data_IF_920504329805
#
_entry.id   IF_920504329805
#
_cell.length_a   1.000
_cell.length_b   1.000
_cell.length_c   1.000
_cell.angle_alpha   90.00
_cell.angle_beta   90.00
_cell.angle_gamma   90.00
#
_symmetry.space_group_name_H-M   'P 1'
#
loop_
_entity.id
_entity.type
_entity.pdbx_description
1 polymer ?
#
# COMPACT_ATOMS: atom_id res chain seq x y z
N UNK A 1 0.14 24.47 1.90
CA UNK A 1 0.26 24.21 0.65
C UNK A 1 -0.23 24.43 0.10
N UNK A 2 -1.67 24.67 -0.28
CA UNK A 2 -2.93 25.09 -0.47
C UNK A 2 -2.57 26.46 -2.06
N UNK A 3 -1.43 26.97 -2.03
CA UNK A 3 -1.04 28.21 -2.69
C UNK A 3 0.54 27.86 -3.26
N UNK A 4 1.24 27.12 -3.12
CA UNK A 4 2.26 26.55 -2.74
C UNK A 4 2.65 25.98 -4.49
N UNK A 5 3.44 26.38 -5.77
CA UNK A 5 3.27 25.70 -6.56
C UNK A 5 4.48 24.39 -6.53
N UNK A 6 5.53 23.84 -5.59
CA UNK A 6 5.65 23.10 -4.85
C UNK A 6 4.66 21.67 -5.27
N UNK A 7 3.75 21.64 -4.59
CA UNK A 7 2.52 21.21 -4.28
C UNK A 7 1.39 20.80 -5.47
N UNK A 8 1.24 19.75 -5.80
CA UNK A 8 0.06 19.68 -6.59
C UNK A 8 -1.44 19.33 -5.54
N UNK A 9 -2.30 19.47 -5.92
CA UNK A 9 -3.41 19.06 -5.57
C UNK A 9 -4.06 17.60 -5.98
N UNK A 10 -4.32 16.59 -5.81
CA UNK A 10 -4.06 15.03 -5.72
C UNK A 10 -5.53 14.59 -5.80
N UNK A 11 -6.20 14.96 -4.75
CA UNK A 11 -7.35 14.36 -4.27
C UNK A 11 -8.02 15.71 -3.45
N UNK A 12 -9.42 15.50 -3.16
CA UNK A 12 -10.19 16.11 -1.99
C UNK A 12 -11.22 14.93 -1.51
N UNK A 13 -11.23 14.69 -0.89
CA UNK A 13 -12.54 14.16 0.17
C UNK A 13 -13.83 14.93 0.34
N UNK A 14 -15.03 14.54 0.11
CA UNK A 14 -16.20 15.01 0.11
C UNK A 14 -16.56 14.99 1.13
N UNK A 15 -16.23 13.97 2.31
CA UNK A 15 -16.90 13.06 3.26
C UNK A 15 -15.55 13.47 4.63
N UNK A 16 -14.07 13.51 4.24
CA UNK A 16 -14.29 14.30 5.36
C UNK A 16 -13.38 15.27 5.31
N UNK A 17 -12.69 15.84 6.57
CA UNK A 17 -12.78 17.22 7.26
C UNK A 17 -11.44 17.26 8.11
N UNK A 18 -10.51 18.30 7.83
CA UNK A 18 -9.08 18.65 7.96
C UNK A 18 -9.35 18.82 9.94
N UNK A 19 -8.00 19.37 10.92
CA UNK A 19 -8.87 19.85 11.68
C UNK A 19 -9.12 21.26 11.82
N UNK A 20 -9.46 21.88 11.56
CA UNK A 20 -9.78 23.38 10.94
C UNK A 20 -11.43 23.22 10.32
N UNK A 21 -11.55 21.92 9.86
CA UNK A 21 -13.43 21.66 9.62
C UNK A 21 -13.67 21.98 8.24
N UNK A 22 -12.67 22.16 7.39
CA UNK A 22 -12.28 22.37 6.01
C UNK A 22 -12.50 20.91 5.15
N UNK A 23 -12.59 20.85 4.17
CA UNK A 23 -12.46 19.75 3.40
C UNK A 23 -11.19 19.26 3.37
N UNK A 24 -11.10 17.65 3.38
CA UNK A 24 -9.41 17.22 3.64
C UNK A 24 -9.12 17.17 2.41
N UNK A 25 -8.05 17.95 1.61
CA UNK A 25 -7.17 17.77 0.66
C UNK A 25 -6.18 17.44 0.68
N UNK A 26 -5.41 16.17 0.03
CA UNK A 26 -4.07 15.66 -0.68
C UNK A 26 -3.91 16.25 -1.76
N UNK A 27 -1.93 16.58 -1.13
CA UNK A 27 -1.26 17.27 -2.39
C UNK A 27 0.04 15.87 -2.42
N UNK A 28 0.77 15.91 -3.84
CA UNK A 28 1.49 15.49 -4.00
C UNK A 28 2.69 16.60 -4.59
N UNK A 29 3.69 16.51 -4.30
CA UNK A 29 4.60 17.05 -5.25
C UNK A 29 4.77 17.06 -6.90
N UNK A 30 4.74 18.59 -7.03
CA UNK A 30 4.48 18.92 -8.65
C UNK A 30 6.05 17.77 -9.37
N UNK A 31 6.90 18.19 -9.02
CA UNK A 31 8.34 17.17 -9.06
C UNK A 31 8.59 15.99 -8.37
N UNK A 32 8.30 14.61 -8.57
CA UNK A 32 8.86 13.22 -7.56
C UNK A 32 10.15 13.63 -7.48
N UNK A 33 10.88 14.13 -8.09
CA UNK A 33 12.39 14.03 -7.59
C UNK A 33 13.15 15.00 -6.36
N UNK A 34 11.93 16.00 -6.01
CA UNK A 34 12.01 16.58 -5.07
C UNK A 34 11.34 16.31 -4.02
N UNK A 35 11.29 14.74 -3.51
CA UNK A 35 10.62 13.99 -2.46
C UNK A 35 11.92 13.95 -1.00
N UNK A 36 12.03 14.76 0.14
CA UNK A 36 13.13 14.18 1.04
C UNK A 36 13.69 12.46 1.47
N UNK A 37 14.68 12.53 1.27
CA UNK A 37 15.81 11.38 1.67
C UNK A 37 14.54 10.30 2.49
N UNK A 38 14.46 11.08 3.40
CA UNK A 38 13.42 10.25 4.65
C UNK A 38 12.31 10.06 3.78
N UNK A 39 11.39 10.00 2.89
CA UNK A 39 10.51 9.19 2.14
C UNK A 39 10.84 8.10 1.27
N UNK A 40 12.23 8.18 1.33
CA UNK A 40 12.57 7.39 0.38
C UNK A 40 13.07 6.28 1.11
N UNK A 41 13.57 5.91 2.28
CA UNK A 41 14.02 5.99 3.36
C UNK A 41 12.72 5.07 4.11
N UNK A 42 11.94 5.64 3.92
CA UNK A 42 10.52 5.26 4.62
C UNK A 42 9.70 4.23 3.73
N UNK A 43 9.96 4.55 2.53
CA UNK A 43 8.96 3.47 1.42
C UNK A 43 9.77 2.14 1.19
N UNK A 44 11.38 2.52 1.61
CA UNK A 44 11.80 1.18 1.24
C UNK A 44 11.96 0.28 2.39
N UNK A 45 11.73 1.10 3.73
CA UNK A 45 11.31 0.44 4.81
C UNK A 45 9.63 -0.41 4.64
N UNK A 46 8.75 0.51 4.31
CA UNK A 46 7.29 -0.02 3.61
C UNK A 46 7.53 -1.25 2.46
N UNK A 47 8.50 -1.36 1.89
CA UNK A 47 8.37 -2.21 0.54
C UNK A 47 8.53 -3.44 1.19
N UNK A 48 10.02 -3.74 2.18
CA UNK A 48 10.13 -4.58 2.73
C UNK A 48 8.80 -5.92 3.45
N UNK A 49 8.19 -4.51 3.95
CA UNK A 49 6.88 -5.37 4.76
C UNK A 49 5.62 -5.33 4.02
N UNK A 50 5.62 -4.86 2.70
CA UNK A 50 4.69 -5.45 1.75
C UNK A 50 4.72 -6.26 0.98
N UNK A 51 6.36 -6.71 0.85
CA UNK A 51 6.91 -8.05 0.06
C UNK A 51 6.58 -9.13 1.05
N UNK A 52 6.86 -8.81 2.43
CA UNK A 52 6.46 -10.20 3.12
C UNK A 52 4.83 -10.77 3.82
N UNK A 53 3.60 -9.67 2.82
CA UNK A 53 2.38 -9.78 3.26
C UNK A 53 2.02 -9.06 4.92
N UNK A 54 3.10 -8.27 5.58
CA UNK A 54 3.03 -7.66 6.75
C UNK A 54 3.26 -7.22 7.68
N UNK A 55 2.93 -6.00 8.00
CA UNK A 55 3.41 -4.52 8.87
C UNK A 55 3.61 -4.82 9.74
N UNK A 56 4.74 -3.91 10.48
CA UNK A 56 5.09 -4.10 11.71
C UNK A 56 4.52 -4.12 12.91
N UNK A 57 3.22 -3.57 12.78
CA UNK A 57 2.27 -4.14 14.14
C UNK A 57 1.38 -5.11 13.91
N UNK A 58 1.21 -5.97 12.86
CA UNK A 58 0.83 -7.40 12.60
C UNK A 58 1.74 -8.51 13.00
N UNK A 59 2.89 -7.63 12.94
CA UNK A 59 3.79 -9.62 13.11
C UNK A 59 4.51 -9.42 14.86
N UNK A 60 4.35 -8.01 15.21
CA UNK A 60 4.72 -7.66 16.74
C UNK A 60 2.71 -8.07 17.72
N UNK A 61 2.01 -8.55 17.29
CA UNK A 61 0.75 -9.12 17.25
C UNK A 61 1.00 -10.34 17.45
N UNK A 62 1.12 -11.06 16.10
CA UNK A 62 1.42 -12.58 15.98
C UNK A 62 2.01 -13.08 16.84
N UNK A 63 3.23 -12.61 16.68
CA UNK A 63 4.83 -12.91 18.46
C UNK A 63 4.53 -12.52 19.59
N UNK A 64 3.33 -11.91 19.87
CA UNK A 64 2.45 -11.21 21.17
C UNK A 64 2.00 -12.82 21.62
N UNK A 65 0.71 -13.36 20.33
CA UNK A 65 0.02 -14.02 20.56
C UNK A 65 0.45 -15.58 20.58
N UNK A 66 1.56 -15.82 19.67
CA UNK A 66 2.56 -16.75 19.98
C UNK A 66 3.21 -17.20 21.70
N UNK A 67 4.08 -16.12 21.87
CA UNK A 67 4.30 -15.80 23.61
C UNK A 67 3.17 -16.52 24.44
N UNK A 68 1.83 -15.89 24.03
CA UNK A 68 0.74 -16.06 24.80
C UNK A 68 0.88 -17.70 24.42
N UNK A 69 0.81 -17.99 23.59
CA UNK A 69 0.27 -19.80 23.50
C UNK A 69 1.27 -21.05 23.77
N UNK A 70 2.41 -20.09 23.73
CA UNK A 70 3.52 -20.50 24.66
C UNK A 70 3.37 -21.13 25.79
N UNK A 71 3.06 -19.75 27.06
CA UNK A 71 3.28 -19.93 28.32
C UNK A 71 1.89 -20.69 28.66
N UNK A 72 0.73 -20.67 27.46
CA UNK A 72 -0.58 -21.56 27.92
C UNK A 72 -0.55 -22.77 27.52
N UNK A 73 0.99 -23.52 27.02
CA UNK A 73 1.31 -24.75 26.61
C UNK A 73 0.01 -24.90 25.16
N UNK A 74 -0.32 -24.30 24.72
CA UNK A 74 -0.82 -24.18 23.56
C UNK A 74 -0.31 -24.59 22.14
N UNK A 75 0.78 -25.47 22.18
CA UNK A 75 1.48 -25.46 20.61
C UNK A 75 0.62 -25.54 19.79
N UNK A 76 -0.28 -26.13 19.60
CA UNK A 76 -1.33 -26.04 18.21
C UNK A 76 -1.56 -24.36 18.07
N UNK A 77 -1.80 -23.64 18.62
CA UNK A 77 -1.97 -22.17 18.52
C UNK A 77 -1.10 -21.63 17.94
N UNK A 78 0.40 -22.11 18.43
CA UNK A 78 1.48 -22.07 17.87
C UNK A 78 1.73 -22.00 16.03
N UNK A 79 1.49 -22.89 15.95
CA UNK A 79 1.47 -23.82 14.78
C UNK A 79 0.29 -23.11 13.34
N UNK A 80 -0.45 -22.76 13.90
CA UNK A 80 -1.52 -21.64 13.33
C UNK A 80 -1.04 -20.51 13.00
N UNK A 81 -0.30 -19.64 13.91
CA UNK A 81 0.42 -18.39 14.21
C UNK A 81 1.45 -18.46 13.14
N UNK A 82 2.51 -19.88 12.76
CA UNK A 82 3.61 -19.88 12.33
C UNK A 82 3.06 -20.17 10.64
N UNK A 83 2.21 -20.39 10.16
CA UNK A 83 1.53 -20.80 8.80
C UNK A 83 0.70 -19.34 8.24
N UNK A 84 0.35 -18.92 9.36
CA UNK A 84 -0.58 -17.71 8.72
C UNK A 84 0.95 -16.70 8.39
N UNK A 85 2.16 -16.70 9.45
CA UNK A 85 2.94 -16.11 8.75
C UNK A 85 3.22 -16.41 7.71
N UNK A 86 3.84 -17.93 7.21
CA UNK A 86 3.63 -18.19 6.00
C UNK A 86 3.00 -18.28 4.87
N UNK A 87 1.95 -18.23 5.06
CA UNK A 87 0.58 -17.82 4.27
C UNK A 87 0.85 -16.36 3.71
N UNK A 88 1.02 -15.15 4.48
CA UNK A 88 1.19 -14.08 4.38
C UNK A 88 2.71 -13.47 3.67
N UNK A 89 3.65 -14.35 3.23
CA UNK A 89 4.92 -14.30 2.85
C UNK A 89 4.86 -14.84 1.52
N UNK A 90 3.77 -15.90 1.53
CA UNK A 90 3.73 -16.70 -0.29
C UNK A 90 2.42 -15.90 -0.54
N UNK A 91 1.41 -15.08 -0.76
CA UNK A 91 0.55 -14.38 -0.85
C UNK A 91 0.49 -12.75 -0.17
N UNK A 92 1.49 -11.72 -0.42
CA UNK A 92 1.36 -10.24 -0.23
C UNK A 92 0.21 -9.41 -0.92
N UNK A 93 -0.74 -9.58 -0.81
CA UNK A 93 -1.85 -8.76 -0.81
C UNK A 93 -1.80 -8.60 0.26
N UNK A 94 -1.52 -7.09 0.79
CA UNK A 94 -2.43 -6.66 1.89
C UNK A 94 -2.05 -4.90 1.56
N UNK A 95 -3.73 -4.82 1.25
CA UNK A 95 -4.27 -3.30 0.59
C UNK A 95 -3.85 -2.46 1.67
N UNK A 96 -3.70 -2.38 3.25
CA UNK A 96 -3.29 -1.77 4.14
C UNK A 96 -1.41 -1.24 4.20
N UNK A 97 -0.74 -2.32 3.02
CA UNK A 97 0.86 -2.02 3.23
C UNK A 97 0.81 -0.94 1.45
N UNK A 98 -0.26 -1.27 0.44
CA UNK A 98 0.02 -0.32 -0.46
C UNK A 98 -0.73 0.90 -0.05
N UNK A 99 -1.89 0.99 0.62
CA UNK A 99 -2.40 2.75 0.99
C UNK A 99 -1.46 3.31 1.70
N UNK A 100 -0.89 2.42 2.83
CA UNK A 100 0.41 3.25 3.40
C UNK A 100 1.20 3.77 2.72
N UNK A 101 1.95 2.82 1.45
CA UNK A 101 2.95 3.31 0.72
C UNK A 101 2.47 4.95 0.10
N UNK A 102 1.12 4.51 -0.08
CA UNK A 102 0.75 5.91 -0.90
C UNK A 102 0.69 7.25 -0.04
N UNK A 103 0.30 6.85 1.28
CA UNK A 103 0.32 8.01 2.46
C UNK A 103 1.65 8.38 2.67
N UNK A 104 2.57 8.03 2.23
CA UNK A 104 3.90 8.06 2.50
C UNK A 104 4.43 9.46 1.20
N UNK A 105 3.89 9.10 0.31
CA UNK A 105 4.21 10.32 -0.92
C UNK A 105 3.34 11.29 -1.11
N UNK A 106 2.05 11.26 -0.63
CA UNK A 106 0.96 12.47 -0.27
C UNK A 106 1.16 13.32 1.07
N UNK A 107 0.90 14.50 0.74
CA UNK A 107 0.77 15.20 2.26
C UNK A 107 -0.25 15.91 2.75
N UNK A 108 -0.92 16.14 3.68
CA UNK A 108 -1.81 16.93 3.85
C UNK A 108 -1.52 18.58 4.53
N UNK A 109 -2.27 19.32 5.23
CA UNK A 109 -2.01 20.51 5.42
C UNK A 109 -1.51 20.61 6.58
N UNK A 110 -0.10 21.41 7.38
CA UNK A 110 -0.09 20.92 7.72
C UNK A 110 1.48 20.11 8.05
N UNK A 111 1.33 19.12 7.35
CA UNK A 111 2.56 17.83 7.55
C UNK A 111 3.65 18.96 6.85
N UNK A 112 5.13 18.38 7.03
CA UNK A 112 6.44 18.83 7.19
C UNK A 112 6.76 17.74 5.49
N UNK A 113 7.10 18.69 4.67
CA UNK A 113 7.16 17.40 3.81
C UNK A 113 8.84 17.02 3.78
N UNK A 114 9.89 17.51 4.56
CA UNK A 114 11.19 17.13 4.41
C UNK A 114 11.26 16.41 5.76
N UNK A 115 10.41 15.65 6.37
CA UNK A 115 10.02 14.67 7.16
C UNK A 115 8.95 14.08 6.80
N UNK A 116 9.50 12.88 7.11
CA UNK A 116 8.19 11.68 7.18
C UNK A 116 7.64 11.10 8.64
N UNK A 117 7.00 11.80 9.28
CA UNK A 117 6.50 11.40 10.54
C UNK A 117 5.33 9.93 10.40
N UNK A 118 5.63 9.11 11.33
CA UNK A 118 4.49 8.34 11.19
C UNK A 118 3.46 8.43 11.72
N UNK A 119 3.28 9.17 12.49
CA UNK A 119 1.87 10.06 13.44
C UNK A 119 1.13 10.53 12.22
N UNK A 120 1.27 10.89 11.06
CA UNK A 120 1.15 11.99 10.05
C UNK A 120 0.89 10.38 9.06
N UNK A 121 1.59 9.39 9.01
CA UNK A 121 1.25 8.37 7.90
C UNK A 121 0.04 7.30 8.18
N UNK A 122 -0.08 7.20 9.90
CA UNK A 122 -1.29 6.57 10.45
C UNK A 122 -2.41 7.08 10.62
N UNK A 123 -2.42 8.45 10.65
CA UNK A 123 -3.59 9.31 10.86
C UNK A 123 -4.39 9.40 9.32
N UNK A 124 -3.41 9.46 7.87
CA UNK A 124 -3.94 9.34 6.54
C UNK A 124 -4.92 8.24 6.32
N UNK A 125 -3.89 7.32 6.74
CA UNK A 125 -4.01 6.03 6.68
C UNK A 125 -5.27 5.10 7.17
N UNK A 126 -6.09 6.25 8.80
CA UNK A 126 -6.72 6.20 9.25
C UNK A 126 -8.09 6.80 8.46
N UNK A 127 -8.00 7.68 7.97
CA UNK A 127 -8.71 8.66 7.71
C UNK A 127 -9.86 8.08 6.50
N UNK A 128 -8.33 7.89 5.33
CA UNK A 128 -8.81 6.88 4.01
C UNK A 128 -9.64 5.74 4.20
N UNK A 129 -9.39 5.04 4.85
CA UNK A 129 -10.11 3.58 5.20
C UNK A 129 -11.86 3.67 5.39
N UNK A 130 -11.59 5.07 5.79
CA UNK A 130 -13.25 5.30 6.39
C UNK A 130 -14.20 6.05 5.05
N UNK A 131 -13.50 6.65 4.24
CA UNK A 131 -13.71 6.92 3.14
C UNK A 131 -13.53 6.40 1.64
N UNK A 132 -14.44 5.54 1.65
CA UNK A 132 -14.74 4.68 0.31
C UNK A 132 -13.99 5.29 -1.31
N UNK A 133 -14.46 6.59 -1.15
CA UNK A 133 -13.71 7.26 -2.61
C UNK A 133 -12.57 7.63 -2.62
N UNK A 134 -11.50 8.28 -1.23
CA UNK A 134 -10.24 8.06 -1.08
C UNK A 134 -9.60 6.97 -1.11
N UNK A 135 -10.73 5.34 -0.50
CA UNK A 135 -9.73 4.58 -0.51
C UNK A 135 -9.42 3.66 -1.91
N UNK A 136 -10.69 3.81 -2.69
CA UNK A 136 -10.33 3.51 -4.27
C UNK A 136 -9.76 4.52 -4.94
N UNK A 137 -9.05 5.48 -4.93
CA UNK A 137 -8.37 6.54 -5.07
C UNK A 137 -6.62 6.17 -5.32
N UNK A 138 -6.42 6.01 -3.78
CA UNK A 138 -5.17 5.49 -3.23
C UNK A 138 -4.79 4.54 -3.20
N UNK A 139 -6.00 3.48 -3.39
CA UNK A 139 -5.01 1.88 -3.35
C UNK A 139 -4.39 1.41 -4.86
N UNK A 140 -5.04 1.83 -5.73
CA UNK A 140 -4.13 1.85 -7.39
C UNK A 140 -2.93 2.01 -7.18
N UNK A 141 -2.88 3.73 -6.63
CA UNK A 141 -1.09 4.20 -6.38
C UNK A 141 -0.49 3.57 -5.33
N UNK A 142 -1.01 3.35 -4.43
CA UNK A 142 -0.28 2.20 -3.53
C UNK A 142 0.18 1.18 -4.18
N UNK A 143 -0.36 0.28 -4.95
CA UNK A 143 -0.17 -0.54 -5.53
C UNK A 143 1.02 -0.07 -6.64
N UNK A 144 1.41 0.40 -7.26
CA UNK A 144 2.13 0.96 -8.29
C UNK A 144 3.59 1.53 -7.35
N UNK A 145 3.53 1.49 -6.31
CA UNK A 145 4.64 1.98 -5.55
C UNK A 145 5.32 0.54 -4.63
N UNK A 146 4.28 -0.07 -4.51
CA UNK A 146 5.28 -1.30 -4.37
C UNK A 146 5.78 -2.76 -5.28
N UNK A 147 7.05 -2.61 -5.49
CA UNK A 147 7.71 -3.29 -6.78
C UNK A 147 7.32 -4.52 -6.59
N UNK A 148 6.94 -5.58 -5.99
CA UNK A 148 6.43 -6.69 -6.64
C UNK A 148 5.28 -6.62 -7.71
N UNK A 149 4.27 -5.94 -7.44
CA UNK A 149 3.20 -5.40 -8.21
C UNK A 149 3.58 -5.35 -9.45
N UNK A 150 4.88 -4.21 -9.33
CA UNK A 150 5.11 -3.56 -10.88
C UNK A 150 5.57 -4.55 -11.63
N UNK A 151 6.47 -5.76 -10.68
CA UNK A 151 7.25 -6.63 -11.45
C UNK A 151 5.98 -7.53 -11.84
N UNK A 152 4.67 -8.06 -10.97
CA UNK A 152 3.84 -8.47 -12.14
C UNK A 152 3.26 -7.73 -12.93
N UNK A 153 3.08 -6.79 -12.66
CA UNK A 153 2.48 -5.71 -13.86
C UNK A 153 3.61 -5.59 -15.02
N UNK A 154 4.32 -5.67 -14.77
CA UNK A 154 5.85 -5.40 -16.19
C UNK A 154 5.69 -6.86 -16.77
N UNK A 155 5.56 -8.14 -15.81
CA UNK A 155 4.97 -8.86 -16.33
C UNK A 155 3.66 -9.31 -16.95
N UNK A 156 2.75 -8.58 -16.90
CA UNK A 156 1.57 -8.73 -17.33
C UNK A 156 1.48 -7.20 -18.37
N UNK A 157 2.54 -6.83 -19.16
CA UNK A 157 2.78 -6.04 -20.06
C UNK A 157 1.75 -6.01 -21.27
N UNK A 158 1.56 -5.01 -22.05
CA UNK A 158 0.66 -5.52 -23.30
C UNK A 158 0.88 -6.72 -24.03
N UNK A 159 2.30 -6.86 -24.36
CA UNK A 159 3.34 -7.67 -25.01
C UNK A 159 2.86 -9.29 -24.67
N UNK A 160 2.81 -9.28 -22.51
CA UNK A 160 2.61 -10.42 -22.13
C UNK A 160 1.13 -11.16 -22.82
N UNK A 161 -0.07 -10.48 -22.42
CA UNK A 161 -1.61 -10.23 -22.60
C UNK A 161 -1.64 -10.39 -23.91
N UNK A 162 -0.66 -9.89 -25.30
CA UNK A 162 -1.13 -10.42 -26.42
C UNK A 162 -0.34 -12.07 -26.99
N UNK A 163 0.72 -11.82 -26.46
CA UNK A 163 0.98 -13.38 -26.26
C UNK A 163 0.38 -14.46 -25.89
N UNK A 164 -0.44 -14.44 -24.60
CA UNK A 164 -1.27 -15.44 -24.20
C UNK A 164 -2.68 -15.58 -25.25
N UNK A 165 -3.29 -14.23 -25.21
CA UNK A 165 -4.30 -14.16 -26.12
C UNK A 165 -3.67 -14.90 -27.57
N UNK A 166 -2.53 -14.75 -28.25
CA UNK A 166 -2.66 -15.87 -29.36
C UNK A 166 -2.27 -17.45 -29.07
N UNK A 167 -1.66 -17.12 -28.11
CA UNK A 167 -1.24 -18.79 -27.42
C UNK A 167 -2.47 -19.79 -27.17
N UNK A 168 -3.61 -19.36 -26.54
CA UNK A 168 -5.07 -19.23 -26.07
C UNK A 168 -5.46 -19.71 -27.65
N UNK A 169 -5.96 -18.93 -28.57
CA UNK A 169 -6.16 -19.02 -29.86
C UNK A 169 -5.57 -20.02 -30.50
N UNK A 170 -3.96 -20.51 -30.49
CA UNK A 170 -3.46 -21.70 -30.91
C UNK A 170 -4.26 -22.91 -30.30
N UNK A 171 -4.75 -23.06 -29.07
CA UNK A 171 -5.14 -24.06 -28.11
C UNK A 171 -6.61 -24.45 -28.38
N UNK A 172 -7.01 -23.39 -29.28
CA UNK A 172 -8.71 -23.45 -29.24
C UNK A 172 -9.06 -23.77 -30.65
N UNK A 173 -9.78 -25.33 -31.06
CA UNK A 173 -9.67 -25.61 -31.94
C UNK A 173 -10.48 -24.85 -33.08
N UNK A 174 -9.75 -24.64 -34.07
CA UNK A 174 -10.86 -23.87 -35.17
C UNK A 174 -11.93 -25.25 -35.89
N UNK A 175 -13.09 -24.69 -35.54
CA UNK A 175 -14.44 -25.35 -36.29
C UNK A 175 -14.03 -24.46 -37.32
N UNK A 176 -13.16 -24.80 -38.51
CA UNK A 176 -13.85 -25.08 -40.06
C UNK A 176 -15.19 -25.04 -40.68
N UNK A 177 -16.06 -24.06 -40.82
CA UNK A 177 -17.34 -24.16 -41.20
C UNK A 177 -16.72 -24.12 -43.07
#
# INVERSE_FOLDING_TARGET
MKNDIKFKKVFESKMLKDTNGDPLIFYALADASQYHLSRYVAASAQNIYSESGLTKSILAKICSEMTNAINNKKLDEVAVWVNNIKARISYPVDEDASLRMAMIYHFVEGENPDKCENHWTEWKLKQIKNDPEAYSFFLPIGLAYTPIYREYLEEISEASLMERKSMIQMLTPQHQL
#
